data_IF_907342167594
#
_entry.id   IF_907342167594
#
_cell.length_a   1.000
_cell.length_b   1.000
_cell.length_c   1.000
_cell.angle_alpha   90.00
_cell.angle_beta   90.00
_cell.angle_gamma   90.00
#
_symmetry.space_group_name_H-M   'P 1'
#
loop_
_entity.id
_entity.type
_entity.pdbx_description
1 polymer ?
#
# COMPACT_ATOMS: atom_id res chain seq x y z
N UNK A 1 -18.03 60.80 -30.50
CA UNK A 1 -17.20 61.70 -32.01
C UNK A 1 -16.24 60.78 -32.25
N UNK A 2 -16.45 60.44 -33.38
CA UNK A 2 -15.26 59.60 -34.12
C UNK A 2 -13.99 60.45 -34.90
N UNK A 3 -13.33 60.55 -35.50
CA UNK A 3 -12.86 59.24 -36.81
C UNK A 3 -12.03 59.05 -36.43
N UNK A 4 -11.78 57.45 -37.04
CA UNK A 4 -11.05 56.78 -37.95
C UNK A 4 -9.62 57.66 -39.25
N UNK A 5 -8.72 56.86 -38.95
CA UNK A 5 -7.62 56.78 -40.35
C UNK A 5 -7.25 55.60 -40.66
N UNK A 6 -7.26 54.73 -41.72
CA UNK A 6 -6.61 54.04 -42.06
C UNK A 6 -5.23 54.62 -42.59
N UNK A 7 -4.15 53.87 -42.72
CA UNK A 7 -3.01 53.32 -44.17
C UNK A 7 -2.82 51.79 -44.14
N UNK A 8 -2.74 51.33 -45.32
CA UNK A 8 -2.51 50.18 -45.98
C UNK A 8 -0.98 50.01 -46.30
N UNK A 9 -0.25 49.49 -46.22
CA UNK A 9 0.66 48.57 -46.78
C UNK A 9 1.15 47.52 -47.20
N UNK A 10 1.24 47.21 -47.93
CA UNK A 10 1.57 45.51 -48.96
C UNK A 10 3.26 45.16 -49.17
N UNK A 11 3.74 44.54 -48.69
CA UNK A 11 4.76 43.70 -49.03
C UNK A 11 5.01 42.53 -48.89
N UNK A 12 5.17 41.76 -50.41
CA UNK A 12 5.54 40.14 -50.66
C UNK A 12 6.65 39.89 -50.26
N UNK A 13 7.02 38.36 -50.19
CA UNK A 13 7.46 37.66 -50.76
C UNK A 13 8.54 36.54 -49.49
N UNK A 14 8.99 35.51 -49.25
CA UNK A 14 9.27 34.40 -49.63
C UNK A 14 9.00 33.55 -48.81
N UNK A 15 9.23 32.21 -49.98
CA UNK A 15 9.25 30.89 -49.67
C UNK A 15 10.29 30.40 -48.94
N UNK A 16 9.93 29.50 -47.81
CA UNK A 16 11.24 29.07 -47.22
C UNK A 16 10.47 27.15 -47.09
N UNK A 17 10.91 26.76 -47.04
CA UNK A 17 10.83 24.89 -46.98
C UNK A 17 11.51 24.48 -46.13
N UNK A 18 11.49 24.39 -44.80
CA UNK A 18 12.07 23.78 -43.99
C UNK A 18 11.31 22.19 -43.28
N UNK A 19 11.55 21.31 -44.23
CA UNK A 19 10.99 20.16 -43.92
C UNK A 19 11.82 19.76 -42.08
N UNK A 20 10.89 19.86 -41.46
CA UNK A 20 10.64 19.46 -40.29
C UNK A 20 10.51 17.93 -39.87
N UNK A 21 11.32 16.96 -39.80
CA UNK A 21 11.16 15.54 -39.40
C UNK A 21 10.80 15.73 -38.26
N UNK A 22 9.44 14.78 -38.75
CA UNK A 22 8.84 14.34 -37.39
C UNK A 22 9.25 13.16 -36.87
N UNK A 23 10.40 13.53 -35.48
CA UNK A 23 10.70 12.28 -34.69
C UNK A 23 10.05 11.50 -34.52
N UNK A 24 10.15 9.88 -34.47
CA UNK A 24 9.34 8.66 -34.21
C UNK A 24 8.57 8.42 -32.86
N UNK A 25 7.34 9.01 -32.69
CA UNK A 25 6.64 8.58 -31.24
C UNK A 25 6.33 9.48 -29.97
N UNK A 26 5.61 10.57 -30.40
CA UNK A 26 4.79 11.26 -29.68
C UNK A 26 4.05 9.51 -29.07
N UNK A 27 4.56 8.51 -28.24
CA UNK A 27 3.76 7.67 -27.69
C UNK A 27 1.78 8.26 -27.15
N UNK A 28 1.13 7.39 -27.44
CA UNK A 28 0.43 7.76 -26.18
C UNK A 28 0.64 8.12 -24.92
N UNK A 29 -0.23 8.95 -24.34
CA UNK A 29 -0.04 9.40 -23.09
C UNK A 29 -0.33 8.20 -22.15
N UNK A 30 0.88 7.78 -21.39
CA UNK A 30 0.64 6.49 -20.58
C UNK A 30 -0.52 6.84 -19.39
N UNK A 31 -1.64 5.76 -19.72
CA UNK A 31 -2.12 5.92 -18.70
C UNK A 31 -2.56 5.89 -17.53
N UNK A 32 -3.14 6.71 -16.79
CA UNK A 32 -2.97 7.14 -15.49
C UNK A 32 -3.04 5.61 -14.43
N UNK A 33 -2.13 5.32 -13.47
CA UNK A 33 -2.07 4.36 -12.42
C UNK A 33 -3.46 4.49 -11.48
N UNK A 34 -4.24 2.91 -11.10
CA UNK A 34 -4.85 3.28 -10.16
C UNK A 34 -4.65 2.01 -9.40
N UNK A 35 -4.94 2.26 -8.21
CA UNK A 35 -4.71 1.22 -6.84
C UNK A 35 -5.95 1.07 -6.72
N UNK A 36 -6.04 -0.68 -6.83
CA UNK A 36 -7.75 -1.45 -5.91
C UNK A 36 -6.76 -1.58 -4.60
N UNK A 37 -7.30 -1.33 -3.29
CA UNK A 37 -7.33 -2.12 -2.46
C UNK A 37 -8.30 -3.20 -2.20
N UNK A 38 -7.78 -4.54 -1.54
CA UNK A 38 -8.80 -5.90 -0.91
C UNK A 38 -8.26 -5.10 0.42
N UNK A 39 -9.86 -5.16 1.04
CA UNK A 39 -9.69 -5.35 3.00
C UNK A 39 -10.97 -5.74 2.98
N UNK A 40 -10.73 -7.11 3.48
CA UNK A 40 -11.47 -8.53 3.53
C UNK A 40 -11.80 -8.12 5.44
N UNK A 41 -10.87 -7.56 5.69
CA UNK A 41 -10.93 -7.53 8.07
C UNK A 41 -10.59 -5.91 8.61
N UNK A 42 -11.68 -5.07 7.54
CA UNK A 42 -11.50 -3.35 7.87
C UNK A 42 -11.51 -3.13 9.26
N UNK A 43 -10.85 -2.30 10.02
CA UNK A 43 -10.86 -1.43 11.29
C UNK A 43 -11.59 -0.34 11.55
N UNK A 44 -11.49 0.05 12.80
CA UNK A 44 -11.73 1.93 12.87
C UNK A 44 -10.50 1.69 13.78
N UNK A 45 -8.93 2.11 13.15
CA UNK A 45 -7.89 2.43 14.28
C UNK A 45 -7.88 3.29 14.61
N UNK A 46 -7.49 3.63 16.07
CA UNK A 46 -7.54 4.86 16.84
C UNK A 46 -5.82 4.49 17.22
N UNK A 47 -5.27 5.65 17.80
CA UNK A 47 -4.26 5.60 18.06
C UNK A 47 -4.63 6.72 19.42
N UNK A 48 -3.85 6.17 20.71
CA UNK A 48 -4.14 7.11 21.87
C UNK A 48 -2.85 6.99 22.47
N UNK A 49 -2.70 8.13 23.80
CA UNK A 49 -1.45 8.11 24.31
C UNK A 49 -1.88 7.88 25.89
N UNK A 50 -1.05 7.40 27.12
CA UNK A 50 -1.10 7.77 27.94
C UNK A 50 0.34 8.15 28.63
N UNK A 51 0.56 8.81 30.42
CA UNK A 51 1.85 9.24 30.29
C UNK A 51 2.39 7.95 30.93
N UNK A 52 1.82 7.27 31.93
CA UNK A 52 1.99 5.41 31.96
C UNK A 52 0.90 4.50 31.70
N UNK A 53 1.28 3.74 31.02
CA UNK A 53 0.23 2.41 30.87
C UNK A 53 0.15 1.56 32.54
N UNK A 54 -0.23 1.10 33.50
CA UNK A 54 -0.42 0.39 34.01
C UNK A 54 -1.42 -0.81 33.70
N UNK A 55 -1.26 -1.93 34.14
CA UNK A 55 -2.19 -3.04 33.96
C UNK A 55 -3.09 -2.94 35.39
N UNK A 56 -4.57 -2.68 35.56
CA UNK A 56 -5.66 -3.06 36.66
C UNK A 56 -5.74 -1.40 37.09
N UNK A 57 -5.31 -0.29 36.08
CA UNK A 57 -5.71 1.10 36.58
C UNK A 57 -6.89 1.46 35.46
N UNK A 58 -7.43 2.72 35.86
CA UNK A 58 -8.31 2.97 34.79
C UNK A 58 -7.70 4.29 34.52
N UNK A 59 -7.03 4.24 33.07
CA UNK A 59 -6.64 5.17 31.93
C UNK A 59 -7.58 6.35 31.65
N UNK A 60 -7.70 7.49 31.55
CA UNK A 60 -7.78 8.44 30.27
C UNK A 60 -6.85 9.28 29.50
N UNK A 61 -7.03 8.04 28.18
CA UNK A 61 -5.68 8.65 26.87
C UNK A 61 -6.23 9.77 26.23
N UNK A 62 -4.93 10.32 25.86
CA UNK A 62 -5.36 11.73 25.06
C UNK A 62 -5.53 10.74 23.64
N UNK A 63 -6.62 11.09 23.06
CA UNK A 63 -6.72 10.44 21.55
C UNK A 63 -6.00 11.35 20.65
N UNK A 64 -5.08 10.69 20.00
CA UNK A 64 -4.61 11.33 18.79
C UNK A 64 -5.10 11.36 17.42
N UNK A 65 -5.28 10.34 16.77
CA UNK A 65 -6.03 10.12 15.78
C UNK A 65 -7.08 8.79 15.87
N UNK A 66 -8.11 8.71 14.45
CA UNK A 66 -9.02 8.07 14.80
C UNK A 66 -9.11 7.89 13.04
N UNK A 67 -8.91 6.79 12.39
CA UNK A 67 -8.94 6.49 10.89
C UNK A 67 -9.37 4.91 10.40
N UNK A 68 -9.62 5.58 9.23
CA UNK A 68 -10.25 4.00 8.45
C UNK A 68 -8.83 3.51 8.72
N UNK A 69 -9.13 1.81 8.55
CA UNK A 69 -8.10 1.18 9.36
C UNK A 69 -8.17 -0.55 8.74
N UNK A 70 -6.69 -0.77 9.08
CA UNK A 70 -6.85 -2.60 8.19
C UNK A 70 -5.86 -2.03 7.20
N UNK A 71 -4.45 -2.89 7.43
CA UNK A 71 -3.75 -3.12 6.17
C UNK A 71 -4.05 -2.18 4.85
N UNK A 72 -4.99 -2.81 4.55
CA UNK A 72 -5.27 -2.38 3.07
C UNK A 72 -5.71 -1.19 2.73
N UNK A 73 -6.61 -0.68 3.92
CA UNK A 73 -7.13 0.37 4.04
C UNK A 73 -6.00 1.74 4.14
N UNK A 74 -4.88 1.00 4.93
CA UNK A 74 -3.69 2.40 5.34
C UNK A 74 -2.94 2.57 3.96
N UNK A 75 -2.88 1.46 3.25
CA UNK A 75 -2.34 1.35 2.34
C UNK A 75 -3.10 2.40 0.93
N UNK A 76 -4.49 2.72 1.12
CA UNK A 76 -5.41 3.14 0.31
C UNK A 76 -5.08 4.79 0.56
N UNK A 77 -4.99 5.22 1.97
CA UNK A 77 -5.05 6.58 2.54
C UNK A 77 -3.48 6.75 2.17
N UNK A 78 -2.37 6.27 2.36
CA UNK A 78 -0.91 6.85 2.10
C UNK A 78 -0.68 6.80 0.70
N UNK A 79 -1.15 5.73 -0.22
CA UNK A 79 -1.20 5.80 -1.65
C UNK A 79 -2.00 7.02 -1.97
N UNK A 80 -2.86 7.18 -1.42
CA UNK A 80 -3.93 8.96 -1.68
C UNK A 80 -3.07 10.08 -1.82
N UNK A 81 -2.43 9.86 -0.41
CA UNK A 81 -1.71 10.97 0.39
C UNK A 81 -0.25 11.32 -0.98
N UNK A 82 0.12 10.45 -1.21
CA UNK A 82 1.12 10.42 -2.32
C UNK A 82 0.46 10.29 -4.20
N UNK A 83 -0.64 10.87 -3.76
CA UNK A 83 -0.81 11.66 -5.05
C UNK A 83 -1.60 10.44 -6.33
N UNK A 84 -1.83 8.90 -5.70
CA UNK A 84 -2.23 7.83 -6.58
C UNK A 84 -4.01 8.11 -6.71
N UNK A 85 -4.50 7.67 -7.53
CA UNK A 85 -5.33 7.59 -7.52
C UNK A 85 -6.13 6.00 -6.67
N UNK A 86 -6.71 5.61 -5.69
CA UNK A 86 -7.02 4.67 -4.91
C UNK A 86 -8.63 4.55 -4.64
N UNK A 87 -8.86 2.87 -4.96
CA UNK A 87 -10.06 2.76 -4.52
C UNK A 87 -10.02 1.59 -3.85
N UNK A 88 -11.28 1.05 -2.80
CA UNK A 88 -10.68 0.13 -1.87
C UNK A 88 -12.28 -0.99 -1.80
N UNK A 89 -12.28 -2.33 -2.13
CA UNK A 89 -13.33 -3.36 -2.04
C UNK A 89 -12.76 -3.88 -0.85
N UNK A 90 -14.22 -2.91 0.21
CA UNK A 90 -14.29 -3.68 1.78
C UNK A 90 -15.55 -4.26 2.12
N UNK A 91 -14.87 -5.19 2.96
CA UNK A 91 -15.95 -5.36 3.93
C UNK A 91 -16.26 -4.94 5.20
N UNK A 92 -17.59 -4.68 5.05
CA UNK A 92 -17.85 -3.61 6.36
C UNK A 92 -19.39 -3.58 6.59
N UNK A 93 -19.72 -4.14 7.77
CA UNK A 93 -20.57 -3.56 8.98
C UNK A 93 -21.33 -2.80 10.07
N UNK A 94 -22.39 -2.59 10.30
CA UNK A 94 -22.80 -1.78 11.14
C UNK A 94 -22.69 0.11 11.44
N UNK A 95 -23.19 0.23 12.36
CA UNK A 95 -22.52 2.25 11.89
C UNK A 95 -21.01 2.06 12.17
N UNK A 96 -20.18 1.34 12.36
CA UNK A 96 -18.56 1.46 11.80
C UNK A 96 -18.41 1.35 10.66
N UNK A 97 -18.61 0.93 10.01
CA UNK A 97 -18.90 0.36 8.73
C UNK A 97 -19.24 1.31 8.10
N UNK A 98 -19.94 2.21 8.12
CA UNK A 98 -20.81 3.48 7.30
C UNK A 98 -19.85 4.37 8.06
N UNK A 99 -19.42 4.61 8.97
CA UNK A 99 -18.56 6.00 9.56
C UNK A 99 -17.18 5.47 8.54
N UNK A 100 -16.75 4.36 8.69
CA UNK A 100 -15.51 3.86 7.63
C UNK A 100 -15.94 4.35 6.39
N UNK A 101 -16.63 3.89 5.61
CA UNK A 101 -17.09 4.39 4.55
C UNK A 101 -17.24 5.70 4.03
N UNK A 102 -17.43 6.47 4.95
CA UNK A 102 -17.75 8.06 5.08
C UNK A 102 -16.74 9.11 5.06
N UNK A 103 -15.46 8.37 5.70
CA UNK A 103 -14.48 8.59 5.88
C UNK A 103 -13.25 8.23 4.84
N UNK A 104 -13.35 7.22 3.85
CA UNK A 104 -12.72 7.05 3.15
C UNK A 104 -13.11 8.04 1.86
N UNK A 105 -14.55 8.24 1.58
CA UNK A 105 -15.16 9.50 0.42
C UNK A 105 -14.73 10.88 1.00
N UNK A 106 -14.61 11.27 2.30
CA UNK A 106 -14.16 12.40 2.79
C UNK A 106 -12.63 12.37 2.24
N UNK A 107 -11.83 11.47 1.44
CA UNK A 107 -10.19 11.30 1.22
C UNK A 107 -10.31 11.33 0.19
N UNK A 108 -11.65 11.09 -0.69
CA UNK A 108 -11.36 11.41 -2.28
C UNK A 108 -11.10 9.24 -2.71
N UNK A 109 -11.49 8.78 -1.81
CA UNK A 109 -11.22 6.99 -2.14
C UNK A 109 -12.46 6.36 -2.37
N UNK A 110 -12.92 6.13 -3.48
CA UNK A 110 -14.11 5.34 -3.74
C UNK A 110 -14.25 3.65 -2.94
N UNK A 111 -15.22 3.51 -2.60
CA UNK A 111 -15.24 2.33 -1.59
C UNK A 111 -16.59 1.48 -2.58
N UNK A 112 -16.06 0.12 -2.71
CA UNK A 112 -17.07 -1.14 -2.83
C UNK A 112 -16.87 -1.62 -2.34
N UNK A 113 -18.46 -1.65 -0.93
CA UNK A 113 -18.48 -2.54 0.31
C UNK A 113 -19.25 -3.38 0.12
N UNK A 114 -19.08 -4.49 0.98
CA UNK A 114 -19.32 -5.30 0.88
C UNK A 114 -19.97 -5.61 2.46
N UNK A 115 -20.92 -5.57 2.29
CA UNK A 115 -22.36 -5.79 3.60
C UNK A 115 -22.52 -6.56 4.25
N UNK A 116 -21.65 -7.35 5.16
CA UNK A 116 -21.86 -8.39 6.55
C UNK A 116 -22.69 -8.17 7.34
N UNK A 117 -23.25 -9.19 7.95
CA UNK A 117 -23.82 -8.84 9.06
C UNK A 117 -22.41 -8.54 10.35
N UNK A 118 -22.86 -7.45 11.77
CA UNK A 118 -22.40 -7.50 12.65
C UNK A 118 -21.62 -5.97 12.83
N UNK A 119 -20.59 -5.51 13.05
CA UNK A 119 -20.03 -4.44 13.74
C UNK A 119 -18.90 -4.68 13.13
N UNK A 120 -18.15 -3.95 12.26
CA UNK A 120 -16.53 -3.38 11.78
C UNK A 120 -16.29 -3.28 13.09
N UNK A 121 -15.04 -3.83 13.45
CA UNK A 121 -14.34 -3.95 14.57
C UNK A 121 -13.23 -2.63 14.84
N UNK A 122 -13.03 -2.26 16.10
CA UNK A 122 -12.27 -1.56 16.33
C UNK A 122 -10.81 -1.48 16.62
N UNK A 123 -9.01 -1.23 16.02
CA UNK A 123 -8.47 -1.72 17.17
C UNK A 123 -8.10 -0.42 17.25
N UNK A 124 -6.81 -0.82 18.70
CA UNK A 124 -6.77 0.45 19.56
C UNK A 124 -5.27 0.42 19.61
N UNK A 125 -4.75 1.78 19.52
CA UNK A 125 -2.68 1.64 19.73
C UNK A 125 -2.45 2.31 20.60
N UNK A 126 -2.32 1.83 22.30
CA UNK A 126 -2.21 2.63 22.76
C UNK A 126 -0.36 3.48 23.43
N UNK A 127 0.20 4.35 23.16
CA UNK A 127 1.41 4.57 23.36
C UNK A 127 1.44 5.02 24.99
N UNK A 128 2.52 4.48 25.29
CA UNK A 128 3.14 4.70 27.17
C UNK A 128 3.96 5.82 26.54
N UNK A 129 3.65 6.95 27.16
CA UNK A 129 4.85 7.93 27.42
C UNK A 129 6.16 8.04 27.80
N UNK A 130 5.74 7.46 29.27
CA UNK A 130 7.10 7.05 30.23
C UNK A 130 7.95 6.37 29.53
N UNK A 131 7.43 5.11 28.83
CA UNK A 131 8.80 3.96 28.32
C UNK A 131 8.74 3.90 27.08
N UNK A 132 8.16 5.09 26.15
CA UNK A 132 7.55 4.67 25.07
C UNK A 132 6.98 3.24 24.04
N UNK A 133 6.81 2.35 25.02
CA UNK A 133 6.27 1.44 24.60
C UNK A 133 4.44 1.21 23.94
N UNK A 134 4.50 0.36 22.70
CA UNK A 134 3.00 0.77 22.15
C UNK A 134 2.69 -0.85 22.78
N UNK A 135 1.19 -0.66 23.21
CA UNK A 135 0.25 -1.58 23.54
C UNK A 135 -1.13 -1.72 22.24
N UNK A 136 -1.14 -3.19 21.74
CA UNK A 136 -2.38 -2.89 20.43
C UNK A 136 -3.16 -3.71 21.06
N UNK A 137 -4.74 -3.25 21.31
CA UNK A 137 -6.01 -4.03 21.07
C UNK A 137 -6.43 -4.08 20.33
N UNK A 138 -6.88 -5.21 19.54
CA UNK A 138 -7.55 -5.64 18.40
C UNK A 138 -8.53 -6.26 18.44
N UNK A 139 -9.86 -6.16 18.10
CA UNK A 139 -10.83 -6.58 18.91
C UNK A 139 -10.91 -7.58 17.57
N UNK A 140 -11.80 -8.86 17.15
CA UNK A 140 -12.33 -9.71 15.95
C UNK A 140 -12.82 -9.15 15.10
N UNK A 141 -12.55 -9.85 13.99
CA UNK A 141 -13.51 -9.04 12.53
C UNK A 141 -14.41 -9.82 12.33
N UNK A 142 -15.38 -9.22 11.49
CA UNK A 142 -16.63 -9.61 11.33
C UNK A 142 -16.27 -11.30 10.65
N UNK A 143 -17.53 -11.57 11.07
CA UNK A 143 -17.48 -13.06 10.41
C UNK A 143 -17.88 -13.36 8.44
N UNK A 144 -16.80 -13.85 7.59
CA UNK A 144 -17.06 -13.70 6.59
C UNK A 144 -17.51 -15.28 5.78
N UNK A 145 -19.00 -15.37 6.01
CA UNK A 145 -19.14 -16.69 4.86
C UNK A 145 -18.84 -16.97 3.75
N UNK A 146 -19.13 -18.24 3.20
CA UNK A 146 -19.19 -18.34 1.64
C UNK A 146 -19.60 -17.69 0.59
N UNK A 147 -20.73 -17.30 1.16
CA UNK A 147 -21.92 -15.87 0.41
C UNK A 147 -21.09 -14.86 0.57
N UNK A 148 -20.72 -14.35 1.50
CA UNK A 148 -19.95 -12.76 1.50
C UNK A 148 -18.47 -12.87 1.23
N UNK A 149 -17.53 -13.91 0.89
CA UNK A 149 -16.40 -14.73 0.28
C UNK A 149 -16.92 -14.22 -1.32
N UNK A 150 -17.96 -14.59 -1.78
CA UNK A 150 -18.33 -14.97 -3.07
C UNK A 150 -18.99 -12.98 -3.64
N UNK A 151 -19.38 -12.21 -2.32
CA UNK A 151 -19.63 -11.25 -3.01
C UNK A 151 -18.45 -10.18 -2.90
N UNK A 152 -17.09 -10.76 -2.31
CA UNK A 152 -15.85 -9.48 -2.10
C UNK A 152 -15.08 -10.21 -4.12
N UNK A 153 -15.31 -11.39 -4.06
CA UNK A 153 -15.17 -11.76 -5.42
C UNK A 153 -15.34 -10.76 -6.51
N UNK A 154 -17.11 -11.27 -6.39
CA UNK A 154 -17.34 -10.20 -7.70
C UNK A 154 -17.62 -8.63 -7.44
N UNK A 155 -17.39 -8.02 -6.19
CA UNK A 155 -17.25 -6.90 -5.93
C UNK A 155 -15.15 -6.54 -6.39
N UNK A 156 -14.46 -7.04 -6.33
CA UNK A 156 -13.19 -6.81 -6.93
C UNK A 156 -13.26 -6.83 -8.41
N UNK A 157 -14.23 -7.66 -8.94
CA UNK A 157 -14.03 -8.22 -11.00
C UNK A 157 -14.98 -6.49 -11.08
N UNK A 158 -15.81 -6.32 -10.59
CA UNK A 158 -17.00 -5.13 -10.58
C UNK A 158 -15.74 -3.75 -10.87
N UNK A 159 -14.99 -3.62 -10.02
CA UNK A 159 -14.19 -2.69 -9.29
C UNK A 159 -13.11 -2.32 -10.42
N UNK A 160 -12.48 -3.51 -11.06
CA UNK A 160 -11.77 -3.92 -12.09
C UNK A 160 -11.96 -3.64 -13.73
N UNK A 161 -13.49 -4.14 -13.45
CA UNK A 161 -13.92 -3.60 -14.97
C UNK A 161 -14.07 -2.26 -15.53
N UNK A 162 -14.44 -1.17 -14.27
CA UNK A 162 -14.80 0.06 -14.39
C UNK A 162 -13.44 1.03 -15.17
N UNK A 163 -12.61 0.52 -15.32
CA UNK A 163 -11.06 1.59 -15.65
C UNK A 163 -10.41 0.93 -16.66
N UNK A 164 -10.08 1.77 -17.37
CA UNK A 164 -8.97 1.20 -18.70
C UNK A 164 -7.20 2.02 -18.18
N UNK A 165 -7.05 2.02 -16.92
CA UNK A 165 -5.83 2.64 -16.23
C UNK A 165 -5.34 1.27 -16.33
N UNK A 166 -3.73 1.70 -15.99
CA UNK A 166 -3.02 0.18 -15.40
C UNK A 166 -3.31 0.31 -13.39
N UNK A 167 -4.30 -0.99 -13.30
CA UNK A 167 -4.52 -1.20 -12.42
C UNK A 167 -3.18 -2.29 -11.40
N UNK A 168 -3.23 -1.80 -10.25
CA UNK A 168 -2.86 -2.57 -9.54
C UNK A 168 -3.30 -3.14 -8.11
N UNK A 169 -3.46 -4.51 -7.85
CA UNK A 169 -4.28 -4.90 -7.02
C UNK A 169 -3.87 -5.02 -5.90
N UNK A 170 -3.95 -4.40 -4.33
CA UNK A 170 -3.41 -4.97 -3.48
C UNK A 170 -4.27 -5.59 -2.39
N UNK A 171 -3.70 -7.01 -2.18
CA UNK A 171 -4.48 -7.40 -1.45
C UNK A 171 -3.43 -8.22 0.37
N UNK A 172 -4.14 -7.20 1.04
CA UNK A 172 -3.63 -6.95 2.63
C UNK A 172 -4.12 -7.51 3.82
N UNK A 173 -3.76 -7.55 4.91
CA UNK A 173 -3.97 -7.91 6.18
C UNK A 173 -4.45 -9.30 6.61
N UNK A 174 -5.18 -9.47 7.80
CA UNK A 174 -5.84 -10.77 8.23
C UNK A 174 -6.76 -11.27 7.50
N UNK A 175 -6.74 -12.55 7.31
CA UNK A 175 -8.41 -12.96 6.95
C UNK A 175 -9.41 -13.00 8.20
N UNK A 176 -10.42 -12.76 8.11
CA UNK A 176 -11.23 -12.86 9.09
C UNK A 176 -12.18 -13.76 9.45
N UNK A 177 -12.37 -14.69 10.37
CA UNK A 177 -13.33 -15.70 10.54
C UNK A 177 -14.28 -15.91 9.22
N UNK A 178 -14.11 -17.61 9.28
CA UNK A 178 -14.73 -18.06 8.40
C UNK A 178 -14.45 -17.62 7.03
N UNK A 179 -13.72 -16.67 6.56
CA UNK A 179 -12.88 -16.95 5.35
C UNK A 179 -12.08 -18.25 5.00
N UNK A 180 -12.03 -18.49 3.13
CA UNK A 180 -11.53 -19.03 2.78
C UNK A 180 -9.98 -19.28 3.14
N UNK A 181 -9.56 -20.00 3.66
CA UNK A 181 -7.22 -20.27 3.39
C UNK A 181 -7.00 -19.70 2.52
N UNK A 182 -7.30 -19.89 1.04
CA UNK A 182 -7.01 -19.97 -0.55
C UNK A 182 -7.61 -18.42 -0.55
N UNK A 183 -8.22 -18.03 0.20
CA UNK A 183 -8.79 -16.87 -0.02
C UNK A 183 -7.78 -15.50 -0.99
N UNK A 184 -6.81 -15.35 -0.28
CA UNK A 184 -6.37 -14.12 -1.05
C UNK A 184 -4.92 -14.76 -2.64
N UNK A 185 -5.14 -16.06 -2.52
CA UNK A 185 -4.79 -16.98 -3.89
C UNK A 185 -5.93 -16.92 -4.93
N UNK A 186 -7.35 -17.13 -4.79
CA UNK A 186 -8.37 -17.02 -5.34
C UNK A 186 -8.37 -15.25 -5.46
N UNK A 187 -8.03 -13.97 -4.61
CA UNK A 187 -8.51 -12.71 -5.32
C UNK A 187 -7.18 -12.66 -6.60
N UNK A 188 -6.37 -12.49 -5.97
CA UNK A 188 -4.69 -12.54 -6.86
C UNK A 188 -4.79 -13.42 -8.07
N UNK A 189 -5.28 -14.47 -8.42
CA UNK A 189 -6.01 -15.48 -9.50
C UNK A 189 -6.84 -14.42 -10.49
N UNK A 190 -7.80 -13.90 -9.67
CA UNK A 190 -8.57 -13.06 -10.12
C UNK A 190 -7.94 -11.80 -10.99
N UNK A 191 -7.22 -11.14 -10.07
CA UNK A 191 -6.72 -9.74 -10.59
C UNK A 191 -5.92 -10.33 -11.98
N UNK A 192 -5.28 -11.80 -11.94
CA UNK A 192 -4.50 -12.21 -13.19
C UNK A 192 -5.38 -12.30 -14.07
N UNK A 193 -6.67 -12.82 -14.17
CA UNK A 193 -7.43 -12.77 -15.50
C UNK A 193 -8.11 -11.97 -15.41
N UNK A 194 -7.99 -10.72 -15.10
CA UNK A 194 -8.31 -9.12 -15.70
C UNK A 194 -6.97 -8.51 -16.17
N UNK A 195 -5.88 -9.51 -16.31
CA UNK A 195 -4.71 -8.45 -17.07
C UNK A 195 -4.26 -7.51 -15.75
N UNK A 196 -4.21 -7.54 -14.63
CA UNK A 196 -3.55 -6.84 -13.32
C UNK A 196 -2.58 -7.67 -12.60
N UNK A 197 -1.67 -6.69 -11.74
CA UNK A 197 -0.35 -7.55 -11.18
C UNK A 197 -1.04 -7.28 -9.51
N UNK A 198 -1.00 -8.03 -9.14
CA UNK A 198 -1.88 -8.33 -7.83
C UNK A 198 -0.22 -8.21 -6.68
N UNK A 199 -0.53 -7.47 -5.52
CA UNK A 199 0.61 -7.27 -4.43
C UNK A 199 -0.30 -8.61 -3.04
N UNK A 200 0.40 -8.70 -2.73
CA UNK A 200 -0.34 -9.15 -1.61
C UNK A 200 1.07 -9.38 -0.11
N UNK A 201 0.13 -8.49 0.85
CA UNK A 201 0.92 -8.65 2.45
C UNK A 201 0.03 -9.38 2.79
N UNK A 202 0.15 -10.58 3.31
CA UNK A 202 -0.50 -11.87 4.28
C UNK A 202 0.80 -12.52 4.74
N UNK A 203 0.30 -12.90 6.07
CA UNK A 203 1.25 -14.38 6.78
C UNK A 203 0.76 -15.47 7.19
N UNK A 204 1.31 -16.02 7.55
CA UNK A 204 0.98 -17.54 7.78
C UNK A 204 0.45 -18.59 6.41
N UNK A 205 -0.22 -19.28 6.52
CA UNK A 205 -1.33 -20.57 6.26
C UNK A 205 -1.61 -19.43 4.87
N UNK A 206 -2.18 -18.21 4.87
CA UNK A 206 -2.93 -17.68 3.80
C UNK A 206 -1.68 -17.19 2.60
N UNK A 207 -0.88 -16.68 3.15
CA UNK A 207 0.83 -15.96 2.08
C UNK A 207 0.95 -17.52 1.41
N UNK A 208 1.14 -18.76 1.98
CA UNK A 208 1.57 -20.16 1.28
C UNK A 208 0.82 -20.36 0.50
N UNK A 209 -1.11 -20.09 0.89
CA UNK A 209 -1.76 -20.14 -0.15
C UNK A 209 -1.75 -19.49 -1.78
N UNK A 210 -1.36 -17.71 -1.24
CA UNK A 210 -1.28 -16.84 -2.02
C UNK A 210 -0.52 -17.38 -2.80
N UNK A 211 0.95 -17.75 -2.84
CA UNK A 211 1.98 -18.07 -3.50
C UNK A 211 1.62 -19.38 -4.69
N UNK A 212 0.79 -19.99 -4.08
CA UNK A 212 0.30 -21.02 -5.31
C UNK A 212 -0.37 -20.14 -6.57
N UNK A 213 -1.18 -19.16 -6.45
CA UNK A 213 -1.76 -18.40 -7.24
C UNK A 213 -0.83 -16.88 -8.29
N UNK A 214 0.68 -17.37 -7.83
CA UNK A 214 1.75 -16.53 -8.44
C UNK A 214 1.18 -14.91 -9.00
N UNK A 215 1.25 -14.37 -7.63
CA UNK A 215 0.91 -13.34 -7.16
C UNK A 215 2.69 -12.14 -7.63
N UNK A 216 2.30 -11.13 -8.40
CA UNK A 216 3.64 -10.16 -8.76
C UNK A 216 4.03 -10.30 -7.68
N UNK A 217 3.88 -9.52 -6.71
CA UNK A 217 5.18 -9.28 -5.10
C UNK A 217 4.31 -9.49 -4.25
N UNK A 218 5.40 -10.06 -3.36
CA UNK A 218 4.83 -10.44 -2.04
C UNK A 218 5.78 -9.46 -1.43
N UNK A 219 5.21 -8.67 -0.18
CA UNK A 219 6.41 -7.89 0.90
C UNK A 219 5.42 -8.26 2.31
N UNK A 220 6.31 -9.01 2.79
CA UNK A 220 6.18 -9.01 4.13
C UNK A 220 7.22 -8.99 5.06
N UNK A 221 7.28 -8.90 6.32
CA UNK A 221 8.29 -8.43 7.57
C UNK A 221 9.11 -10.08 7.71
N UNK A 222 10.67 -9.68 8.28
CA UNK A 222 11.25 -10.70 8.23
C UNK A 222 10.47 -12.48 9.41
N UNK A 223 10.13 -11.87 10.26
CA UNK A 223 9.16 -13.25 11.04
C UNK A 223 8.63 -13.23 10.10
N UNK A 224 7.07 -12.73 9.21
CA UNK A 224 5.87 -13.74 8.20
C UNK A 224 6.85 -14.39 6.73
N UNK A 225 7.98 -13.84 7.20
CA UNK A 225 8.70 -14.79 5.92
C UNK A 225 9.65 -16.06 6.19
N UNK A 226 10.02 -15.33 7.65
CA UNK A 226 10.73 -17.32 8.36
C UNK A 226 9.42 -18.07 8.80
N UNK A 227 8.24 -17.27 9.33
CA UNK A 227 7.25 -18.54 9.20
C UNK A 227 6.41 -18.91 7.88
N UNK A 228 6.83 -18.43 6.62
CA UNK A 228 6.18 -18.90 5.40
C UNK A 228 7.14 -19.81 5.02
N UNK A 229 8.10 -19.64 5.26
CA UNK A 229 9.37 -20.43 4.10
C UNK A 229 10.40 -21.48 4.72
N UNK A 230 9.96 -21.40 6.46
CA UNK A 230 11.05 -22.16 7.41
C UNK A 230 12.57 -21.75 7.20
N UNK A 231 12.51 -20.74 6.45
CA UNK A 231 14.26 -20.02 6.56
C UNK A 231 14.39 -18.62 7.85
N UNK A 232 14.96 -18.96 8.90
CA UNK A 232 15.38 -17.83 9.89
C UNK A 232 15.45 -16.82 9.20
N UNK A 233 15.31 -15.47 9.56
CA UNK A 233 15.58 -14.35 8.76
C UNK A 233 16.07 -13.58 9.92
N UNK A 234 16.99 -13.51 10.53
CA UNK A 234 17.42 -12.65 11.61
C UNK A 234 18.11 -11.87 11.39
N UNK A 235 18.73 -12.02 9.95
CA UNK A 235 19.59 -10.88 9.54
C UNK A 235 19.56 -10.79 7.71
N UNK A 236 20.49 -10.02 7.28
CA UNK A 236 19.93 -9.80 5.78
C UNK A 236 20.44 -11.25 5.17
N UNK A 237 21.44 -11.85 4.91
CA UNK A 237 21.57 -13.24 4.63
C UNK A 237 19.99 -13.95 5.02
N UNK A 238 19.76 -13.81 5.72
CA UNK A 238 18.55 -14.78 6.11
C UNK A 238 17.18 -13.96 5.44
N UNK A 239 17.38 -12.77 5.51
CA UNK A 239 15.95 -12.51 4.89
C UNK A 239 16.34 -12.78 3.46
N UNK A 240 17.48 -12.70 2.66
CA UNK A 240 17.55 -12.75 1.16
C UNK A 240 17.36 -13.97 0.83
N UNK A 241 17.81 -15.10 1.52
CA UNK A 241 17.53 -16.72 1.61
C UNK A 241 15.73 -16.35 1.76
N UNK A 242 15.23 -16.16 2.79
CA UNK A 242 13.72 -16.29 2.79
C UNK A 242 13.05 -15.35 1.22
N UNK A 243 13.72 -14.36 1.20
CA UNK A 243 13.05 -13.66 -0.26
C UNK A 243 13.02 -14.41 -1.33
N UNK A 244 14.41 -15.25 -1.72
CA UNK A 244 14.53 -16.37 -2.62
C UNK A 244 13.53 -17.44 -2.91
N UNK A 245 13.22 -17.80 -1.48
CA UNK A 245 12.82 -19.02 -0.78
C UNK A 245 10.93 -18.60 -1.05
N UNK A 246 10.41 -17.56 -0.79
CA UNK A 246 9.17 -16.79 -1.46
C UNK A 246 9.29 -16.42 -2.83
N UNK A 247 10.23 -16.44 -3.86
CA UNK A 247 9.97 -16.11 -5.20
C UNK A 247 9.92 -17.73 -5.97
N UNK A 248 10.68 -18.85 -5.40
CA UNK A 248 10.60 -19.87 -6.13
C UNK A 248 9.75 -20.90 -5.63
N UNK A 249 8.54 -20.27 -4.64
CA UNK A 249 7.10 -20.39 -3.86
C UNK A 249 5.66 -19.69 -5.16
N UNK A 250 6.43 -19.09 -5.74
CA UNK A 250 5.37 -18.85 -7.00
C UNK A 250 5.56 -16.96 -6.86
N UNK A 251 6.17 -16.53 -5.92
CA UNK A 251 6.05 -14.67 -6.21
C UNK A 251 6.66 -14.08 -7.55
N UNK A 252 6.70 -13.25 -8.14
CA UNK A 252 7.68 -12.76 -9.43
C UNK A 252 8.61 -11.70 -8.61
N UNK A 253 8.27 -10.96 -7.58
CA UNK A 253 9.24 -10.35 -6.62
C UNK A 253 8.78 -10.63 -5.22
N UNK A 254 9.49 -10.90 -4.35
CA UNK A 254 9.99 -10.60 -2.83
C UNK A 254 10.38 -9.24 -2.34
N UNK A 255 9.68 -8.92 -0.79
CA UNK A 255 10.74 -7.88 -0.63
C UNK A 255 10.19 -8.11 1.07
N UNK A 256 11.38 -8.31 1.57
CA UNK A 256 11.44 -8.96 2.95
C UNK A 256 11.77 -7.45 4.09
N UNK A 257 10.94 -6.83 4.54
CA UNK A 257 11.17 -5.60 5.43
C UNK A 257 12.02 -6.28 6.69
N UNK A 258 12.69 -5.45 7.33
CA UNK A 258 13.82 -5.85 8.65
C UNK A 258 13.36 -4.99 9.42
N UNK A 259 12.50 -3.82 9.85
CA UNK A 259 12.19 -2.58 10.19
C UNK A 259 13.32 -1.69 10.52
N UNK A 260 13.71 -1.77 11.67
CA UNK A 260 14.91 -0.74 11.48
C UNK A 260 16.58 -0.80 10.60
N UNK A 261 16.47 -2.71 10.63
CA UNK A 261 17.91 -2.59 9.49
C UNK A 261 17.13 -2.76 7.94
N UNK A 262 16.11 -2.09 7.71
CA UNK A 262 15.74 -1.46 6.31
C UNK A 262 15.31 -3.00 5.91
N UNK A 263 15.59 -3.29 4.28
CA UNK A 263 14.42 -4.73 3.55
C UNK A 263 15.55 -4.94 2.81
N UNK A 264 15.35 -6.39 2.61
CA UNK A 264 16.03 -7.05 0.84
C UNK A 264 14.94 -7.27 -0.04
N UNK A 265 15.32 -6.85 -1.59
CA UNK A 265 13.93 -6.70 -2.52
C UNK A 265 14.86 -7.68 -3.31
N UNK A 266 14.27 -8.82 -3.98
CA UNK A 266 14.89 -10.12 -5.40
C UNK A 266 13.62 -9.70 -6.27
N UNK A 267 14.27 -8.89 -7.33
CA UNK A 267 13.32 -8.67 -8.28
C UNK A 267 12.61 -9.94 -9.50
N UNK A 268 12.78 -9.36 -10.63
CA UNK A 268 11.38 -10.29 -11.45
C UNK A 268 12.73 -11.12 -12.10
N UNK A 269 13.95 -10.32 -12.59
CA UNK A 269 15.47 -10.81 -12.86
C UNK A 269 15.88 -12.02 -12.12
N UNK A 270 15.47 -11.83 -10.75
CA UNK A 270 16.35 -12.53 -9.68
C UNK A 270 17.68 -11.84 -9.09
N UNK A 271 17.71 -10.38 -9.83
CA UNK A 271 18.54 -9.85 -8.63
C UNK A 271 18.30 -9.08 -7.64
N UNK A 272 19.26 -9.39 -6.45
CA UNK A 272 18.89 -8.97 -5.13
C UNK A 272 19.17 -7.35 -4.82
N UNK A 273 18.66 -6.62 -3.92
CA UNK A 273 18.62 -5.44 -3.72
C UNK A 273 18.80 -5.35 -2.14
N UNK A 274 19.85 -4.59 -1.64
CA UNK A 274 19.75 -3.73 0.03
C UNK A 274 18.86 -2.65 0.08
N UNK A 275 17.82 -2.68 0.60
CA UNK A 275 17.02 -0.89 1.04
C UNK A 275 18.07 -0.77 2.35
N UNK A 276 18.60 0.26 2.39
CA UNK A 276 19.32 0.75 3.29
C UNK A 276 18.15 0.90 5.07
N UNK A 277 18.97 1.29 5.84
CA UNK A 277 18.16 1.46 7.03
C UNK A 277 17.34 2.92 7.03
N UNK A 278 16.38 3.20 7.97
CA UNK A 278 15.72 4.86 7.82
C UNK A 278 16.80 5.53 8.56
N UNK A 279 17.13 6.70 8.09
CA UNK A 279 18.01 7.77 8.54
C UNK A 279 17.63 7.99 9.96
N UNK A 280 16.23 7.94 10.69
CA UNK A 280 15.67 8.46 11.06
C UNK A 280 14.49 7.76 11.95
N UNK A 281 14.44 7.35 13.39
CA UNK A 281 13.37 6.15 13.73
C UNK A 281 12.11 7.54 14.35
N UNK A 282 10.98 7.25 14.11
CA UNK A 282 9.94 7.45 14.83
C UNK A 282 9.44 6.49 15.89
N UNK A 283 8.36 7.25 16.78
CA UNK A 283 7.53 6.69 17.68
C UNK A 283 6.21 5.62 17.53
N UNK A 284 6.01 6.22 16.21
CA UNK A 284 4.48 5.73 15.50
C UNK A 284 5.09 4.57 14.14
N UNK A 285 5.40 3.22 14.35
CA UNK A 285 6.36 2.66 13.59
C UNK A 285 4.60 1.44 12.98
N UNK A 286 3.80 2.17 13.61
CA UNK A 286 2.57 1.07 12.86
C UNK A 286 1.53 1.19 11.49
N UNK A 287 1.53 0.58 10.90
CA UNK A 287 1.73 0.85 9.82
C UNK A 287 2.72 1.37 8.53
N UNK A 288 3.73 1.66 9.30
CA UNK A 288 4.98 1.87 8.38
C UNK A 288 5.01 0.72 6.96
N UNK A 289 4.86 -0.54 7.24
CA UNK A 289 5.03 -1.29 6.08
C UNK A 289 3.71 -1.29 5.37
N UNK A 290 2.51 -0.85 5.72
CA UNK A 290 1.68 -0.19 5.01
C UNK A 290 1.75 0.95 3.58
N UNK A 291 2.94 2.08 4.41
CA UNK A 291 3.18 3.25 3.70
C UNK A 291 4.42 2.50 3.04
N UNK A 292 4.88 1.82 3.06
CA UNK A 292 6.40 1.21 2.72
C UNK A 292 5.58 0.98 0.69
N UNK A 293 4.48 0.20 1.45
CA UNK A 293 3.86 -0.78 0.56
C UNK A 293 3.28 0.73 -0.68
N UNK A 294 2.91 1.69 -0.38
CA UNK A 294 2.05 2.71 -0.59
C UNK A 294 3.19 3.75 -1.72
N UNK A 295 4.14 3.84 -1.40
CA UNK A 295 5.56 4.53 -1.61
C UNK A 295 5.91 3.86 -2.29
N UNK A 296 6.30 2.51 -2.51
CA UNK A 296 6.13 1.88 -3.49
C UNK A 296 5.50 1.97 -4.94
N UNK A 297 4.67 1.60 -4.82
CA UNK A 297 3.72 1.54 -5.55
C UNK A 297 2.93 3.13 -6.52
N UNK A 298 3.57 4.29 -5.72
CA UNK A 298 3.66 5.24 -5.95
C UNK A 298 4.83 5.91 -6.98
N UNK A 299 5.62 5.43 -6.54
CA UNK A 299 7.03 5.77 -7.22
C UNK A 299 6.95 4.40 -8.74
N UNK A 300 6.80 3.28 -8.90
CA UNK A 300 6.30 2.59 -9.81
C UNK A 300 5.26 2.99 -10.79
N UNK A 301 4.29 3.95 -10.04
CA UNK A 301 3.12 4.77 -10.96
C UNK A 301 4.36 5.88 -11.88
N UNK A 302 4.92 6.82 -11.21
CA UNK A 302 5.62 7.95 -11.32
C UNK A 302 6.89 7.27 -12.36
N UNK A 303 7.20 6.17 -12.82
CA UNK A 303 7.97 5.57 -13.54
C UNK A 303 9.33 4.86 -13.27
N UNK A 304 9.75 5.08 -11.99
CA UNK A 304 10.77 5.26 -11.32
C UNK A 304 11.11 3.21 -11.28
N UNK A 305 12.19 2.58 -11.17
CA UNK A 305 12.20 1.46 -11.25
C UNK A 305 12.31 0.57 -10.19
N UNK A 306 12.01 -0.73 -10.15
CA UNK A 306 11.21 -1.33 -8.93
C UNK A 306 12.33 -1.57 -7.99
N UNK A 307 13.60 -1.62 -8.06
CA UNK A 307 15.10 -1.38 -6.63
C UNK A 307 14.81 0.01 -5.99
N UNK A 308 14.18 1.21 -7.13
CA UNK A 308 14.46 2.73 -6.66
C UNK A 308 12.78 3.06 -5.97
N UNK A 309 11.53 2.17 -6.52
CA UNK A 309 10.71 2.18 -6.18
C UNK A 309 10.44 1.79 -4.46
N UNK A 310 11.22 0.72 -4.29
CA UNK A 310 11.44 0.06 -2.76
C UNK A 310 11.79 1.10 -1.85
N UNK A 311 13.23 1.59 -2.57
CA UNK A 311 13.93 2.65 -1.69
C UNK A 311 12.52 3.91 -0.79
N UNK A 312 11.89 4.07 -2.31
CA UNK A 312 11.05 5.67 -1.92
C UNK A 312 9.87 4.98 -0.88
N UNK A 313 9.34 3.26 -1.23
CA UNK A 313 8.73 2.83 0.12
C UNK A 313 9.15 3.01 1.41
N UNK A 314 10.36 3.10 1.44
CA UNK A 314 11.22 2.90 2.58
C UNK A 314 11.20 4.80 3.06
N UNK A 315 11.29 5.41 2.23
CA UNK A 315 10.79 6.74 3.16
C UNK A 315 9.29 6.74 3.11
N UNK A 316 8.85 6.73 2.73
CA UNK A 316 7.56 6.78 2.79
C UNK A 316 6.92 5.72 4.35
N UNK A 317 7.79 4.90 4.65
CA UNK A 317 7.57 4.24 5.87
C UNK A 317 8.23 4.99 6.75
N UNK A 318 9.27 5.32 6.53
CA UNK A 318 9.96 6.04 7.89
C UNK A 318 9.19 7.56 8.08
N UNK A 319 8.74 7.90 6.81
CA UNK A 319 7.93 9.54 7.12
C UNK A 319 6.13 9.06 7.72
N UNK A 320 5.65 7.26 7.54
CA UNK A 320 4.87 7.31 8.71
C UNK A 320 4.88 7.27 10.31
N UNK A 321 6.65 6.66 10.35
CA UNK A 321 6.86 6.52 11.49
C UNK A 321 7.41 8.07 12.46
N UNK A 322 6.87 9.14 11.78
CA UNK A 322 6.98 10.21 12.43
C UNK A 322 5.69 11.07 12.66
N UNK A 323 4.97 10.49 12.53
CA UNK A 323 3.39 11.04 12.76
C UNK A 323 2.77 10.08 13.23
N UNK A 324 1.34 10.58 14.09
CA UNK A 324 0.57 9.33 14.70
C UNK A 324 -0.11 9.14 13.74
N UNK A 325 -0.84 7.64 13.93
CA UNK A 325 -1.94 7.47 12.64
C UNK A 325 -1.15 6.16 11.89
N UNK A 326 -1.77 4.90 11.66
CA UNK A 326 -1.26 3.75 10.55
C UNK A 326 -1.71 4.17 9.49
N UNK A 327 -0.67 4.30 8.56
CA UNK A 327 -0.43 4.94 7.11
C UNK A 327 -0.84 6.29 7.00
N UNK A 328 -0.97 7.33 8.06
CA UNK A 328 -0.44 8.90 7.18
C UNK A 328 0.79 9.12 7.30
N UNK A 329 1.33 9.98 6.58
CA UNK A 329 2.43 10.59 6.38
C UNK A 329 2.50 11.94 5.93
N UNK A 330 3.68 12.59 5.89
CA UNK A 330 3.96 14.00 5.14
C UNK A 330 5.13 13.43 4.16
N UNK A 331 4.38 14.15 2.82
CA UNK A 331 4.99 13.44 1.80
C UNK A 331 6.45 14.73 1.81
N UNK A 332 6.50 15.67 2.51
CA UNK A 332 7.70 16.84 2.66
C UNK A 332 8.63 15.81 3.34
N UNK A 333 8.48 15.00 4.56
CA UNK A 333 9.34 14.15 5.78
C UNK A 333 10.08 13.05 4.64
N UNK A 334 9.17 12.26 3.70
CA UNK A 334 9.20 11.33 2.99
C UNK A 334 10.56 11.53 2.06
N UNK A 335 10.13 12.95 0.98
CA UNK A 335 11.23 13.49 0.56
C UNK A 335 12.67 13.50 1.17
N UNK A 336 12.64 14.15 2.13
CA UNK A 336 13.55 14.64 3.13
C UNK A 336 14.63 13.71 3.46
N UNK A 337 13.51 12.26 4.32
CA UNK A 337 14.35 10.93 4.55
C UNK A 337 14.89 10.26 3.50
N UNK A 338 14.85 10.55 2.08
CA UNK A 338 14.98 9.61 0.90
C UNK A 338 16.13 9.77 0.84
N UNK A 339 16.95 10.86 0.74
CA UNK A 339 18.39 11.47 1.10
C UNK A 339 19.41 10.36 1.77
N UNK A 340 18.87 9.40 3.07
CA UNK A 340 19.08 8.96 3.74
C UNK A 340 19.25 7.43 3.75
N UNK A 341 18.43 7.43 2.88
CA UNK A 341 18.33 5.64 2.71
C UNK A 341 19.01 4.98 1.44
N UNK A 342 20.01 4.09 1.73
CA UNK A 342 20.93 3.68 0.20
C UNK A 342 19.72 2.56 -0.20
N UNK A 343 20.40 2.47 -1.51
CA UNK A 343 20.14 0.97 -2.26
C UNK A 343 21.50 0.79 -2.91
N UNK A 344 21.77 -1.04 -2.47
CA UNK A 344 22.89 -1.43 -3.27
C UNK A 344 22.54 -2.63 -3.79
N UNK A 345 22.92 -3.24 -4.88
CA UNK A 345 23.07 -4.53 -5.47
C UNK A 345 23.61 -5.36 -4.49
N UNK A 346 23.05 -6.76 -4.07
CA UNK A 346 23.81 -7.67 -3.34
C UNK A 346 24.33 -8.40 -4.41
N UNK A 347 24.87 -9.15 -4.26
CA UNK A 347 25.95 -10.07 -4.92
C UNK A 347 25.46 -11.17 -5.21
#
# INVERSE_FOLDING_TARGET
MSPISDARGAGAGESGDAGGSRGPGAGLPALPWRLVCVSVNAAIDKTAAVDRLVPGEIHRPELLSVLPGGKALNVARAARTLGLVASVVAVLGGHAGDWLEDALARRGIHTRAVRVAGETRTCLSVVDRGTGALTEFYEAGLTLDADGWTAVERALLAELAEDQARVLVVIAGSLPPGAPVDGYGRLAALADGAGTRAVVDAGGAHLAAALAARPWLVKVNAREAAEATGIPAPDEPGALAAARALRAGGASVALVTRGVDGAVLVAEDGAPWRIGPPPELGPYVVGSGDALLAGLVAALAAGHSLPEAARRGAAAACANALVPGQGELDPADAARVLAGITLDPLG
#
